data_IF_282608439861
#
_entry.id   IF_282608439861
#
_cell.length_a   1.000
_cell.length_b   1.000
_cell.length_c   1.000
_cell.angle_alpha   90.00
_cell.angle_beta   90.00
_cell.angle_gamma   90.00
#
_symmetry.space_group_name_H-M   'P 1'
#
loop_
_entity.id
_entity.type
_entity.pdbx_description
1 polymer ?
#
# COMPACT_ATOMS: atom_id res chain seq x y z
N UNK A 1 -6.08 -18.60 -17.73
CA UNK A 1 -6.91 -17.57 -16.77
C UNK A 1 -8.02 -18.58 -16.30
N UNK A 2 -8.20 -18.46 -15.42
CA UNK A 2 -9.65 -18.68 -14.77
C UNK A 2 -10.52 -17.58 -13.95
N UNK A 3 -11.52 -17.80 -14.36
CA UNK A 3 -12.65 -16.42 -14.39
C UNK A 3 -13.78 -17.11 -14.58
N UNK A 4 -14.04 -16.65 -13.53
CA UNK A 4 -15.93 -16.76 -13.04
C UNK A 4 -16.42 -15.53 -12.52
N UNK A 5 -17.89 -15.35 -13.18
CA UNK A 5 -18.93 -14.33 -12.69
C UNK A 5 -19.75 -14.51 -11.30
N UNK A 6 -19.91 -14.12 -10.31
CA UNK A 6 -20.64 -14.78 -9.25
C UNK A 6 -21.49 -13.28 -8.71
N UNK A 7 -21.98 -13.68 -8.10
CA UNK A 7 -23.13 -12.86 -7.33
C UNK A 7 -21.67 -12.32 -5.65
N UNK A 8 -21.95 -11.41 -5.15
CA UNK A 8 -20.93 -10.60 -4.45
C UNK A 8 -21.42 -11.74 -3.04
N UNK A 9 -22.31 -12.19 -2.66
CA UNK A 9 -22.21 -13.00 -1.82
C UNK A 9 -21.37 -14.64 -2.04
N UNK A 10 -21.37 -14.83 -2.84
CA UNK A 10 -21.01 -16.25 -3.34
C UNK A 10 -19.23 -16.09 -3.48
N UNK A 11 -19.38 -15.07 -4.40
CA UNK A 11 -18.17 -14.34 -4.88
C UNK A 11 -16.84 -13.95 -3.31
N UNK A 12 -17.56 -13.97 -2.25
CA UNK A 12 -17.21 -13.34 -0.87
C UNK A 12 -16.58 -14.78 -0.47
N UNK A 13 -17.86 -15.72 -0.20
CA UNK A 13 -17.48 -16.89 0.24
C UNK A 13 -16.32 -17.62 -0.30
N UNK A 14 -16.15 -17.78 -1.82
CA UNK A 14 -15.16 -18.36 -2.80
C UNK A 14 -14.00 -17.85 -2.33
N UNK A 15 -13.53 -16.86 -2.03
CA UNK A 15 -12.59 -15.69 -1.41
C UNK A 15 -12.06 -16.56 -0.14
N UNK A 16 -12.87 -16.22 0.60
CA UNK A 16 -12.69 -16.74 1.68
C UNK A 16 -12.58 -17.93 1.66
N UNK A 17 -12.89 -19.11 1.52
CA UNK A 17 -12.63 -20.35 1.12
C UNK A 17 -11.07 -20.03 0.70
N UNK A 18 -10.81 -19.78 -0.17
CA UNK A 18 -9.71 -19.91 -0.88
C UNK A 18 -8.43 -19.57 -0.17
N UNK A 19 -9.06 -18.66 0.62
CA UNK A 19 -8.09 -17.17 1.78
C UNK A 19 -7.40 -18.03 2.66
N UNK A 20 -8.31 -18.98 3.25
CA UNK A 20 -8.02 -20.46 4.20
C UNK A 20 -7.03 -21.52 3.51
N UNK A 21 -7.19 -21.76 2.87
CA UNK A 21 -6.41 -22.62 1.97
C UNK A 21 -4.86 -21.73 1.53
N UNK A 22 -4.68 -20.86 1.85
CA UNK A 22 -3.72 -20.26 1.63
C UNK A 22 -3.69 -19.59 0.02
N UNK A 23 -4.55 -19.52 -0.51
CA UNK A 23 -4.55 -19.42 -1.90
C UNK A 23 -5.44 -18.09 -2.35
N UNK A 24 -4.87 -17.14 -3.71
CA UNK A 24 -4.73 -16.05 -3.93
C UNK A 24 -6.29 -15.95 -4.55
N UNK A 25 -7.28 -14.63 -5.02
CA UNK A 25 -8.16 -14.38 -5.32
C UNK A 25 -8.08 -13.01 -5.86
N UNK A 26 -7.97 -12.75 -7.80
CA UNK A 26 -8.15 -11.29 -7.60
C UNK A 26 -9.77 -10.61 -7.94
N UNK A 27 -10.52 -9.82 -6.96
CA UNK A 27 -11.70 -9.56 -7.08
C UNK A 27 -11.45 -8.35 -8.27
N UNK A 28 -12.71 -8.46 -8.81
CA UNK A 28 -13.13 -7.46 -10.13
C UNK A 28 -14.54 -6.48 -9.89
N UNK A 29 -14.78 -5.58 -9.30
CA UNK A 29 -15.78 -4.94 -8.56
C UNK A 29 -16.13 -3.58 -9.01
N UNK A 30 -17.55 -3.08 -8.80
CA UNK A 30 -17.80 -1.72 -8.84
C UNK A 30 -16.96 -0.60 -7.57
N UNK A 31 -17.24 0.23 -7.69
CA UNK A 31 -16.58 1.76 -6.92
C UNK A 31 -17.34 0.74 -5.80
N UNK A 32 -17.73 1.05 -5.02
CA UNK A 32 -18.29 0.81 -3.87
C UNK A 32 -17.73 -0.43 -2.62
N UNK A 33 -17.82 -1.19 -3.65
CA UNK A 33 -17.05 -2.76 -3.85
C UNK A 33 -15.55 -2.29 -3.50
N UNK A 34 -14.88 -1.79 -4.44
CA UNK A 34 -13.64 -1.82 -4.87
C UNK A 34 -13.11 -1.05 -2.74
N UNK A 35 -14.10 0.18 -2.63
CA UNK A 35 -13.16 0.71 -1.18
C UNK A 35 -13.66 -0.02 -0.34
N UNK A 36 -14.88 -1.29 0.15
CA UNK A 36 -14.69 -1.61 1.12
C UNK A 36 -13.79 -2.82 0.87
N UNK A 37 -14.10 -3.83 -0.23
CA UNK A 37 -12.84 -4.48 0.09
C UNK A 37 -11.33 -4.97 0.25
N UNK A 38 -10.89 -3.20 -0.50
CA UNK A 38 -9.31 -2.44 -0.41
C UNK A 38 -9.32 -2.49 1.18
N UNK A 39 -10.24 -2.39 1.86
CA UNK A 39 -10.07 -1.60 3.70
C UNK A 39 -10.07 -3.28 4.39
N UNK A 40 -11.33 -3.73 3.83
CA UNK A 40 -11.55 -5.39 4.53
C UNK A 40 -10.18 -6.54 4.65
N UNK A 41 -10.08 -6.80 3.41
CA UNK A 41 -8.81 -7.93 3.26
C UNK A 41 -7.08 -7.49 3.75
N UNK A 42 -7.03 -5.79 3.40
CA UNK A 42 -5.79 -5.46 3.95
C UNK A 42 -5.61 -5.53 5.67
N UNK A 43 -6.77 -5.17 6.19
CA UNK A 43 -6.28 -5.07 7.49
C UNK A 43 -6.70 -6.69 8.04
N UNK A 44 -7.08 -7.75 8.02
CA UNK A 44 -7.08 -8.80 7.77
C UNK A 44 -5.84 -9.99 7.91
N UNK A 45 -5.05 -9.46 6.01
CA UNK A 45 -3.81 -10.06 6.10
C UNK A 45 -2.52 -9.24 6.39
N UNK A 46 -2.96 -7.81 6.74
CA UNK A 46 -1.43 -7.24 7.17
C UNK A 46 -1.77 -6.38 8.99
N UNK A 47 -2.81 -5.94 9.05
CA UNK A 47 -3.40 -5.52 10.25
C UNK A 47 -3.70 -4.15 10.14
N UNK A 48 -3.20 -3.51 8.51
CA UNK A 48 -3.71 -2.45 8.53
C UNK A 48 -4.06 -2.20 6.52
N UNK A 49 -4.67 -1.02 6.28
CA UNK A 49 -4.78 -1.07 4.96
C UNK A 49 -3.96 0.21 4.46
N UNK A 50 -3.04 1.02 4.91
CA UNK A 50 -2.09 1.73 4.69
C UNK A 50 -1.00 1.00 4.45
N UNK A 51 -0.60 -0.13 4.14
CA UNK A 51 0.62 -0.82 3.59
C UNK A 51 0.36 -1.43 2.24
N UNK A 52 -0.46 -0.97 1.04
CA UNK A 52 -1.04 -1.00 -0.20
C UNK A 52 -0.16 -0.84 -1.20
N UNK A 53 -0.33 -0.99 -2.09
CA UNK A 53 -0.03 -0.85 -3.84
C UNK A 53 -2.01 0.21 -4.15
N UNK A 54 -1.56 1.18 -4.81
CA UNK A 54 -3.04 1.63 -5.22
C UNK A 54 -2.44 2.40 -6.40
N UNK A 55 -2.71 1.67 -7.06
CA UNK A 55 -2.67 2.41 -8.95
C UNK A 55 -3.37 2.86 -9.71
N UNK A 56 -3.51 4.16 -10.18
CA UNK A 56 -4.74 3.88 -11.10
C UNK A 56 -3.55 4.63 -12.48
N UNK A 57 -4.68 3.32 -13.83
CA UNK A 57 -3.65 3.83 -15.02
C UNK A 57 -4.84 5.00 -15.49
N UNK A 58 -4.34 5.96 -16.05
CA UNK A 58 -5.67 7.31 -16.48
C UNK A 58 -5.73 6.63 -17.84
N UNK A 59 -6.91 7.21 -18.42
CA UNK A 59 -7.56 6.85 -19.50
C UNK A 59 -6.68 7.72 -20.59
N UNK A 60 -5.88 8.52 -20.27
CA UNK A 60 -4.83 9.77 -21.35
C UNK A 60 -3.48 8.60 -21.19
N UNK A 61 -3.02 7.97 -20.40
CA UNK A 61 -1.92 6.79 -20.82
C UNK A 61 -1.04 7.65 -19.75
N UNK A 62 -1.27 8.27 -18.68
CA UNK A 62 -0.84 8.54 -17.43
C UNK A 62 -0.86 7.98 -16.17
N UNK A 63 -0.14 8.40 -15.30
CA UNK A 63 -0.83 7.08 -13.87
C UNK A 63 -0.68 8.17 -12.71
N UNK A 64 -2.01 7.68 -12.14
CA UNK A 64 -1.71 8.31 -10.25
C UNK A 64 -1.71 7.02 -9.59
N UNK A 65 -0.61 7.27 -8.60
CA UNK A 65 -0.03 6.02 -7.97
C UNK A 65 -0.75 6.73 -6.25
N UNK A 66 -1.83 6.08 -5.75
CA UNK A 66 -2.25 6.93 -4.15
C UNK A 66 -0.99 5.86 -3.04
N UNK A 67 -1.03 6.40 -2.08
CA UNK A 67 0.00 6.07 -0.91
C UNK A 67 -0.78 4.72 -0.09
N UNK A 68 -1.94 4.52 -0.21
CA UNK A 68 -2.51 3.81 0.54
C UNK A 68 -4.00 3.55 0.31
N UNK A 69 -4.59 3.11 0.98
CA UNK A 69 -6.68 2.95 0.76
C UNK A 69 -7.00 4.04 2.28
N UNK A 70 -6.36 4.18 3.27
CA UNK A 70 -6.63 4.95 4.54
C UNK A 70 -6.53 6.17 4.56
N UNK A 71 -7.37 7.05 5.53
CA UNK A 71 -7.25 8.32 5.19
C UNK A 71 -6.48 9.36 6.53
N UNK A 72 -6.61 10.22 6.19
CA UNK A 72 -5.23 11.36 7.05
C UNK A 72 -5.27 10.85 8.59
N UNK A 73 -5.50 10.37 9.35
CA UNK A 73 -5.31 9.73 10.57
C UNK A 73 -4.79 10.66 11.59
N UNK A 74 -6.30 11.81 12.26
CA UNK A 74 -6.26 13.03 12.73
C UNK A 74 -5.70 12.56 14.62
N UNK A 75 -5.88 11.27 14.74
CA UNK A 75 -5.24 11.37 16.22
C UNK A 75 -3.44 10.57 16.18
N UNK A 76 -3.10 10.71 15.05
CA UNK A 76 -1.92 11.12 14.88
C UNK A 76 -1.10 12.12 15.16
N UNK A 77 -1.91 13.63 14.65
CA UNK A 77 -1.67 14.94 14.50
C UNK A 77 -1.74 14.87 16.53
N UNK A 78 -2.60 14.93 16.68
CA UNK A 78 -2.91 14.82 18.28
C UNK A 78 -1.85 14.67 19.09
N UNK A 79 -1.18 13.42 18.42
CA UNK A 79 -0.18 13.01 19.89
C UNK A 79 1.56 13.44 19.46
N UNK A 80 1.48 13.82 18.07
CA UNK A 80 2.39 14.79 17.73
C UNK A 80 2.47 16.19 18.42
N UNK A 81 1.20 16.95 18.53
CA UNK A 81 0.96 18.27 19.13
C UNK A 81 1.70 17.93 20.96
N UNK A 82 0.99 16.84 21.44
CA UNK A 82 1.39 16.57 22.49
C UNK A 82 2.46 15.97 23.53
N UNK A 83 3.15 15.11 22.41
CA UNK A 83 4.40 14.57 22.75
C UNK A 83 5.35 14.25 21.97
N UNK A 84 5.41 15.23 20.50
CA UNK A 84 6.57 15.56 19.57
C UNK A 84 6.16 14.36 18.92
N UNK A 85 5.41 13.11 18.99
CA UNK A 85 6.19 11.34 18.52
C UNK A 85 4.89 11.39 17.36
N UNK A 86 5.32 11.08 16.16
CA UNK A 86 4.61 10.80 14.78
C UNK A 86 4.84 9.27 14.20
N UNK A 87 3.37 8.70 14.75
CA UNK A 87 3.23 7.15 14.73
C UNK A 87 2.82 6.63 13.51
N UNK A 88 2.77 7.80 12.14
CA UNK A 88 2.50 7.61 10.43
C UNK A 88 3.36 7.03 10.17
N UNK A 89 2.64 5.61 9.35
CA UNK A 89 3.97 4.73 8.39
C UNK A 89 3.82 4.95 6.95
N UNK A 90 5.22 5.46 6.65
CA UNK A 90 4.95 6.18 5.30
C UNK A 90 5.65 5.00 4.13
N UNK A 91 4.87 3.74 4.84
CA UNK A 91 5.96 2.58 3.93
C UNK A 91 4.29 3.23 2.44
N UNK A 92 3.26 2.97 2.40
CA UNK A 92 2.94 3.64 1.26
C UNK A 92 3.50 4.59 0.32
N UNK A 93 3.82 5.88 0.79
CA UNK A 93 4.41 6.31 0.14
C UNK A 93 5.37 6.14 -0.56
N UNK A 94 6.02 5.44 0.04
CA UNK A 94 7.38 4.68 -0.76
C UNK A 94 7.65 3.75 -1.72
N UNK A 95 6.70 2.93 -1.55
CA UNK A 95 5.79 2.25 -2.63
C UNK A 95 5.29 2.71 -3.92
N UNK A 96 4.62 3.67 -3.48
CA UNK A 96 4.07 4.65 -4.61
C UNK A 96 4.67 5.60 -5.63
N UNK A 97 5.99 6.05 -4.80
CA UNK A 97 7.01 6.36 -4.56
C UNK A 97 7.81 5.67 -6.19
N UNK A 98 8.25 4.29 -5.42
CA UNK A 98 8.99 3.33 -6.38
C UNK A 98 8.20 2.91 -7.79
N UNK A 99 7.02 2.68 -7.53
CA UNK A 99 6.36 2.44 -8.96
C UNK A 99 6.24 3.65 -10.01
N UNK A 100 6.04 4.80 -9.52
CA UNK A 100 6.19 6.09 -10.27
C UNK A 100 7.12 6.17 -10.87
N UNK A 101 8.28 5.86 -10.45
CA UNK A 101 9.75 6.34 -11.10
C UNK A 101 9.78 5.08 -11.97
N UNK A 102 9.23 3.88 -11.45
CA UNK A 102 9.33 2.86 -12.55
C UNK A 102 8.35 2.90 -13.83
N UNK A 103 7.09 3.35 -13.70
CA UNK A 103 6.37 3.40 -14.90
C UNK A 103 7.07 4.90 -15.83
N UNK A 104 7.44 6.19 -14.77
CA UNK A 104 8.02 6.95 -15.89
C UNK A 104 9.32 6.18 -16.74
N UNK A 105 9.74 4.98 -15.58
CA UNK A 105 11.31 4.76 -16.51
C UNK A 105 10.83 4.28 -17.82
N UNK A 106 9.48 3.27 -17.73
CA UNK A 106 9.54 2.57 -18.85
C UNK A 106 9.00 3.09 -19.71
N UNK A 107 8.07 4.22 -19.41
CA UNK A 107 7.17 5.42 -20.34
C UNK A 107 8.55 6.27 -21.36
N UNK A 108 9.22 6.92 -20.36
CA UNK A 108 10.22 7.44 -21.18
C UNK A 108 11.57 7.00 -22.00
N UNK A 109 11.82 5.56 -21.17
CA UNK A 109 13.07 4.69 -21.89
C UNK A 109 14.42 5.37 -20.64
N UNK A 110 13.85 6.01 -20.18
CA UNK A 110 15.06 6.89 -18.57
C UNK A 110 15.67 5.63 -17.73
N UNK A 111 16.91 5.08 -18.43
CA UNK A 111 17.80 4.44 -17.72
C UNK A 111 18.11 5.12 -16.16
N UNK A 112 18.27 6.10 -16.09
CA UNK A 112 18.91 6.61 -15.04
C UNK A 112 17.16 6.91 -13.65
N UNK A 113 16.15 6.51 -14.05
CA UNK A 113 15.03 6.26 -13.51
C UNK A 113 14.98 5.21 -13.34
N UNK A 114 15.12 4.01 -14.37
CA UNK A 114 15.01 3.00 -14.07
C UNK A 114 15.82 2.53 -12.82
N UNK A 115 17.36 2.98 -12.90
CA UNK A 115 18.39 2.47 -11.82
C UNK A 115 17.63 3.12 -10.10
N UNK A 116 17.16 4.35 -10.13
CA UNK A 116 16.51 4.95 -9.02
C UNK A 116 15.36 4.12 -8.29
N UNK A 117 14.45 3.78 -9.15
CA UNK A 117 13.65 2.35 -9.14
C UNK A 117 13.98 1.42 -8.02
N UNK A 118 15.15 1.08 -9.27
CA UNK A 118 15.44 -0.33 -8.35
C UNK A 118 16.34 -0.30 -7.48
N UNK A 119 16.99 0.68 -7.20
CA UNK A 119 17.58 0.71 -5.80
C UNK A 119 16.24 1.30 -4.59
N UNK A 120 15.15 1.52 -4.99
CA UNK A 120 14.29 2.32 -3.99
C UNK A 120 13.45 0.98 -3.66
N UNK A 121 13.00 0.31 -4.46
CA UNK A 121 12.62 -1.42 -4.61
C UNK A 121 13.51 -2.57 -3.16
N UNK A 122 14.74 -2.05 -3.30
CA UNK A 122 16.13 -2.66 -2.60
C UNK A 122 16.03 -2.34 -1.10
N UNK A 123 15.61 -0.94 -0.88
CA UNK A 123 15.28 0.18 0.04
C UNK A 123 14.20 -0.05 0.78
N UNK A 124 13.30 -0.31 0.33
CA UNK A 124 11.95 -0.97 0.81
C UNK A 124 11.51 -2.36 1.37
N UNK A 125 12.29 -3.06 0.67
CA UNK A 125 12.34 -4.36 0.58
C UNK A 125 13.26 -4.44 1.96
N UNK A 126 14.22 -4.07 2.40
CA UNK A 126 15.36 -4.05 3.31
C UNK A 126 14.30 -3.18 4.72
N UNK A 127 14.14 -2.24 4.20
CA UNK A 127 13.29 -1.77 5.73
C UNK A 127 12.26 -2.46 5.80
N UNK A 128 11.62 -3.29 5.49
CA UNK A 128 10.02 -4.00 5.99
C UNK A 128 11.05 -5.14 6.56
N UNK A 129 11.68 -5.92 6.09
CA UNK A 129 12.88 -7.01 6.57
C UNK A 129 13.65 -6.11 8.06
N UNK A 130 14.24 -5.55 8.24
CA UNK A 130 14.80 -4.65 9.33
C UNK A 130 13.79 -4.16 10.15
N UNK A 131 12.28 -3.91 9.85
CA UNK A 131 11.34 -3.63 10.58
C UNK A 131 11.26 -2.76 11.88
N UNK A 132 11.96 -1.10 10.80
CA UNK A 132 11.96 -0.03 11.39
C UNK A 132 10.69 1.02 11.12
N UNK A 133 9.55 0.25 10.82
CA UNK A 133 8.53 1.38 11.04
C UNK A 133 8.11 2.02 12.40
N UNK A 134 7.55 3.00 11.83
CA UNK A 134 7.36 4.02 13.32
C UNK A 134 6.37 3.29 14.63
N UNK A 135 7.43 3.25 15.43
CA UNK A 135 6.44 2.89 17.07
C UNK A 135 5.43 3.50 17.49
N UNK A 136 4.76 3.45 18.30
CA UNK A 136 3.17 4.25 18.84
C UNK A 136 3.70 4.61 20.28
N UNK A 137 5.25 4.53 20.60
CA UNK A 137 5.26 4.46 21.89
C UNK A 137 6.49 5.89 21.67
N UNK A 138 6.36 6.89 22.09
CA UNK A 138 7.05 7.89 22.28
C UNK A 138 8.61 7.97 22.69
N UNK A 139 9.45 7.94 22.18
CA UNK A 139 10.49 7.86 22.40
C UNK A 139 11.45 6.81 21.90
N UNK A 140 10.63 6.01 21.02
CA UNK A 140 10.98 5.27 20.06
C UNK A 140 11.28 5.44 18.73
N UNK A 141 11.53 5.02 17.79
CA UNK A 141 11.56 5.08 16.32
C UNK A 141 10.16 5.80 15.99
N UNK A 142 10.14 6.94 15.45
CA UNK A 142 9.12 7.26 14.76
C UNK A 142 9.13 7.72 13.36
N UNK A 143 8.53 8.85 12.21
CA UNK A 143 8.32 8.86 11.21
C UNK A 143 8.85 9.51 10.68
N UNK A 144 9.96 9.81 11.61
CA UNK A 144 11.10 10.60 10.96
C UNK A 144 12.08 9.59 10.70
N UNK A 145 12.32 8.85 11.74
CA UNK A 145 13.63 8.24 11.86
C UNK A 145 13.05 7.17 10.59
N UNK A 146 11.99 6.85 10.35
CA UNK A 146 11.82 5.55 9.49
C UNK A 146 11.97 6.12 8.08
N UNK A 147 12.24 7.37 7.69
CA UNK A 147 12.80 8.06 6.23
C UNK A 147 14.43 7.68 6.15
N UNK A 148 14.86 8.61 7.74
CA UNK A 148 16.74 7.65 7.97
C UNK A 148 17.28 6.82 7.68
#
# INVERSE_FOLDING_TARGET
MDIEIMSPVEATRVTCQRAKEGLNTITVTGNVLRDYLTDLFPILELGTSAKMLSIVPLLAGGGMYETGAGGSAPKHVQQFQREGHLRWDSLGEYLALTVAIEDLAAKSGNAKAAALAAALDKAVGKFLVANKNPSRKVREIDNRGSHY
#
